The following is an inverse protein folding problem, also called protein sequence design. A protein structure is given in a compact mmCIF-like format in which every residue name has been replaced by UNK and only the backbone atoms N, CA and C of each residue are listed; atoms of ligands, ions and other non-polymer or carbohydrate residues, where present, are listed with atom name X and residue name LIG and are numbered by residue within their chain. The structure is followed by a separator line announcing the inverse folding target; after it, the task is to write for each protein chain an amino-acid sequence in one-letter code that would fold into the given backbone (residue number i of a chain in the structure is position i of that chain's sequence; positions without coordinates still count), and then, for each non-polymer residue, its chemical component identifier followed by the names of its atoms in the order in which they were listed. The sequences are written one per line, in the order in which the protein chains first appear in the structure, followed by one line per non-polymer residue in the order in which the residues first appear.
data_IF_557921230277
#
_entry.id   IF_557921230277
#
_cell.length_a   1.000
_cell.length_b   1.000
_cell.length_c   1.000
_cell.angle_alpha   90.00
_cell.angle_beta   90.00
_cell.angle_gamma   90.00
#
_symmetry.space_group_name_H-M   'P 1'
#
loop_
_entity.id
_entity.type
_entity.pdbx_description
1 polymer ?
#
# COMPACT_ATOMS: atom_id res chain seq x y z
N UNK A 1 -11.37 31.34 -17.55
CA UNK A 1 -11.21 32.31 -16.40
C UNK A 1 -11.01 31.62 -14.61
N UNK A 2 -10.34 31.63 -14.27
CA UNK A 2 -10.31 31.00 -12.69
C UNK A 2 -11.55 32.29 -12.21
N UNK A 3 -12.53 31.88 -12.09
CA UNK A 3 -13.67 32.85 -11.28
C UNK A 3 -12.96 32.68 -9.90
N UNK A 4 -13.02 33.14 -8.92
CA UNK A 4 -12.87 33.43 -7.33
C UNK A 4 -14.23 32.61 -6.93
N UNK A 5 -14.04 31.50 -6.76
CA UNK A 5 -15.05 30.85 -5.94
C UNK A 5 -15.29 31.30 -4.38
N UNK A 6 -14.07 31.70 -4.07
CA UNK A 6 -14.32 32.07 -3.00
C UNK A 6 -14.79 33.77 -2.36
N UNK A 7 -15.33 33.86 -1.34
CA UNK A 7 -15.66 35.12 -1.18
C UNK A 7 -14.89 35.91 -0.30
N UNK A 8 -14.74 36.91 -0.80
CA UNK A 8 -13.64 38.07 0.11
C UNK A 8 -13.95 38.31 1.24
N UNK A 9 -13.27 38.17 1.82
CA UNK A 9 -13.35 38.13 3.86
C UNK A 9 -14.38 37.88 4.77
N UNK A 10 -14.55 36.29 3.98
CA UNK A 10 -15.87 34.95 4.41
C UNK A 10 -15.43 34.02 4.51
N UNK A 11 -14.17 33.52 5.12
CA UNK A 11 -13.74 32.25 5.10
C UNK A 11 -14.80 31.30 5.06
N UNK A 12 -15.23 30.24 4.26
CA UNK A 12 -15.48 29.35 4.22
C UNK A 12 -17.55 29.94 3.48
N UNK A 13 -17.19 30.46 2.91
CA UNK A 13 -18.56 30.91 2.07
C UNK A 13 -18.24 30.96 0.53
N UNK A 14 -18.74 30.59 -0.56
CA UNK A 14 -18.72 30.54 -1.48
C UNK A 14 -19.74 31.14 -2.28
N UNK A 15 -19.49 31.62 -3.69
CA UNK A 15 -20.50 31.98 -4.40
C UNK A 15 -21.15 30.94 -5.23
N UNK A 16 -22.71 30.82 -5.14
CA UNK A 16 -23.36 30.20 -5.65
C UNK A 16 -24.04 31.08 -6.96
N UNK A 17 -24.73 30.50 -7.61
CA UNK A 17 -26.32 30.77 -8.08
C UNK A 17 -26.65 29.75 -8.78
N UNK A 18 -28.35 30.26 -8.25
CA UNK A 18 -29.66 29.51 -8.52
C UNK A 18 -29.68 29.13 -10.01
N UNK A 19 -29.69 27.64 -10.78
CA UNK A 19 -29.70 27.34 -11.47
C UNK A 19 -31.35 28.04 -12.66
N UNK A 20 -31.84 28.76 -12.85
CA UNK A 20 -32.95 29.14 -13.30
C UNK A 20 -33.10 29.19 -14.91
N UNK A 21 -34.26 28.92 -15.65
CA UNK A 21 -34.02 28.92 -16.93
C UNK A 21 -34.48 30.20 -17.59
N UNK A 22 -35.02 31.16 -16.91
CA UNK A 22 -35.04 32.43 -17.08
C UNK A 22 -33.66 34.03 -16.96
N UNK A 23 -32.80 33.26 -16.77
CA UNK A 23 -31.68 33.94 -17.08
C UNK A 23 -31.48 35.23 -15.93
N UNK A 24 -32.38 35.16 -15.03
CA UNK A 24 -31.95 36.41 -13.74
C UNK A 24 -31.55 35.78 -12.27
N UNK A 25 -30.59 35.09 -12.47
CA UNK A 25 -30.39 34.75 -11.37
C UNK A 25 -28.88 35.27 -10.40
N UNK A 26 -29.42 36.38 -9.71
CA UNK A 26 -27.63 36.92 -9.23
C UNK A 26 -27.48 36.07 -8.06
N UNK A 27 -26.33 36.26 -8.25
CA UNK A 27 -25.12 35.46 -6.81
C UNK A 27 -25.29 35.68 -5.89
N UNK A 28 -25.23 34.40 -5.00
CA UNK A 28 -25.51 34.70 -3.60
C UNK A 28 -24.10 33.89 -2.74
N UNK A 29 -24.12 34.37 -1.43
CA UNK A 29 -23.09 33.78 -0.83
C UNK A 29 -23.49 32.22 0.00
N UNK A 30 -23.21 30.70 0.61
CA UNK A 30 -23.57 30.11 0.81
C UNK A 30 -22.16 29.14 1.74
N UNK A 31 -22.64 29.03 3.09
CA UNK A 31 -21.63 28.70 3.90
C UNK A 31 -21.12 27.27 3.44
N UNK A 32 -19.91 26.48 3.46
CA UNK A 32 -20.04 25.48 2.71
C UNK A 32 -18.34 25.28 3.11
N UNK A 33 -18.38 24.11 4.46
CA UNK A 33 -17.59 23.71 5.37
C UNK A 33 -17.24 22.25 5.11
N UNK A 34 -18.35 21.78 3.97
CA UNK A 34 -17.97 20.09 3.27
C UNK A 34 -18.07 19.52 1.82
N UNK A 35 -18.49 20.75 1.37
CA UNK A 35 -18.08 20.38 -0.38
C UNK A 35 -17.41 21.16 -0.75
N UNK A 36 -16.24 20.49 -1.69
CA UNK A 36 -15.39 21.19 -2.82
C UNK A 36 -15.89 22.52 -3.42
N UNK A 37 -15.72 23.73 -2.94
CA UNK A 37 -15.58 24.64 -3.72
C UNK A 37 -15.34 24.26 -5.33
N UNK A 38 -16.14 24.63 -6.60
CA UNK A 38 -16.06 24.48 -7.75
C UNK A 38 -16.94 25.32 -8.35
N UNK A 39 -16.57 26.14 -9.62
CA UNK A 39 -17.03 26.71 -10.99
C UNK A 39 -17.98 25.60 -11.24
N UNK A 40 -19.49 25.79 -12.07
CA UNK A 40 -19.91 24.92 -12.14
C UNK A 40 -20.73 23.50 -11.57
N UNK A 41 -20.04 23.13 -10.39
CA UNK A 41 -20.55 22.35 -9.38
C UNK A 41 -21.71 22.46 -9.15
N UNK A 42 -23.10 21.48 -9.14
CA UNK A 42 -24.18 21.72 -8.96
C UNK A 42 -24.37 21.20 -7.22
N UNK A 43 -25.00 21.97 -6.50
CA UNK A 43 -24.69 21.63 -5.54
C UNK A 43 -26.02 21.60 -4.64
N UNK A 44 -26.71 21.41 -3.46
CA UNK A 44 -27.79 21.74 -2.68
C UNK A 44 -28.02 22.69 -1.49
N UNK A 45 -28.34 23.33 -1.97
CA UNK A 45 -28.77 25.05 -1.12
C UNK A 45 -29.68 24.58 0.38
N UNK A 46 -29.33 24.30 1.08
CA UNK A 46 -30.31 24.30 2.49
C UNK A 46 -30.25 25.93 3.63
N UNK A 47 -31.49 25.63 4.36
CA UNK A 47 -30.86 26.37 5.55
C UNK A 47 -30.34 25.56 6.71
N UNK A 48 -28.89 26.22 6.84
CA UNK A 48 -28.22 25.69 8.02
C UNK A 48 -28.82 26.15 9.59
N UNK A 49 -27.81 26.29 10.61
CA UNK A 49 -28.26 26.15 11.89
C UNK A 49 -27.83 28.14 11.78
N UNK A 50 -29.00 28.95 12.15
CA UNK A 50 -28.67 30.54 12.49
C UNK A 50 -29.85 30.92 11.03
N UNK A 51 -29.87 30.10 10.24
CA UNK A 51 -30.96 30.47 9.19
C UNK A 51 -30.41 31.05 7.44
N UNK A 52 -28.60 30.87 7.68
CA UNK A 52 -28.04 31.24 6.79
C UNK A 52 -27.92 30.19 5.80
N UNK A 53 -27.90 30.43 4.17
CA UNK A 53 -27.91 29.09 3.05
C UNK A 53 -26.73 28.26 3.64
N UNK A 54 -26.54 27.34 3.38
CA UNK A 54 -25.48 26.28 3.23
C UNK A 54 -25.45 25.25 2.29
N UNK A 55 -24.14 25.00 2.12
CA UNK A 55 -24.01 23.98 1.20
C UNK A 55 -24.17 22.77 1.52
N UNK A 56 -25.12 22.18 1.42
CA UNK A 56 -25.82 20.82 2.07
C UNK A 56 -25.01 19.34 1.51
N UNK A 57 -25.26 19.36 0.31
CA UNK A 57 -24.31 18.25 -0.42
C UNK A 57 -24.20 18.47 -1.81
N UNK A 58 -24.05 17.42 -2.60
CA UNK A 58 -23.64 17.72 -4.38
C UNK A 58 -24.32 17.14 -4.70
N UNK A 59 -24.69 17.15 -6.13
CA UNK A 59 -25.38 15.58 -6.98
C UNK A 59 -23.93 14.96 -7.75
N UNK A 60 -23.72 14.10 -6.93
CA UNK A 60 -22.66 13.03 -7.12
C UNK A 60 -22.57 12.41 -8.62
N UNK A 61 -24.27 12.84 -9.32
CA UNK A 61 -24.19 12.06 -11.02
C UNK A 61 -23.84 12.79 -11.84
N UNK A 62 -23.63 14.25 -11.70
CA UNK A 62 -22.81 15.42 -12.46
C UNK A 62 -21.54 15.23 -13.11
N UNK A 63 -20.67 14.39 -11.79
CA UNK A 63 -19.37 14.55 -11.86
C UNK A 63 -18.59 13.36 -13.42
N UNK A 64 -19.45 12.65 -13.73
CA UNK A 64 -19.27 11.17 -14.52
C UNK A 64 -18.38 11.95 -15.85
N UNK A 65 -18.42 13.45 -15.85
CA UNK A 65 -18.47 14.29 -17.24
C UNK A 65 -17.22 15.48 -17.00
N UNK A 66 -16.60 15.69 -16.33
CA UNK A 66 -16.06 17.25 -16.46
C UNK A 66 -14.30 16.38 -16.63
N UNK A 67 -14.05 16.98 -18.08
CA UNK A 67 -12.60 17.01 -18.12
C UNK A 67 -11.72 17.64 -16.65
N UNK A 68 -11.07 16.70 -16.34
CA UNK A 68 -10.16 17.02 -14.61
C UNK A 68 -10.69 16.82 -13.48
N UNK A 69 -11.63 15.98 -13.43
CA UNK A 69 -12.30 15.12 -12.42
C UNK A 69 -10.89 14.76 -11.10
N UNK A 70 -10.41 14.07 -12.52
CA UNK A 70 -8.65 14.11 -11.76
C UNK A 70 -7.46 14.68 -10.93
N UNK A 71 -8.15 15.71 -11.25
CA UNK A 71 -7.25 17.30 -11.17
C UNK A 71 -7.45 17.79 -9.60
N UNK A 72 -7.52 17.57 -8.47
CA UNK A 72 -8.35 18.33 -7.40
C UNK A 72 -7.05 19.26 -7.19
N UNK A 73 -7.11 20.09 -6.80
CA UNK A 73 -6.39 21.71 -6.65
C UNK A 73 -5.71 22.07 -5.91
N UNK A 74 -6.47 21.54 -4.87
CA UNK A 74 -5.68 21.29 -3.36
C UNK A 74 -5.50 19.92 -2.32
N UNK A 75 -5.78 18.58 -3.70
CA UNK A 75 -4.77 16.96 -3.49
C UNK A 75 -4.47 17.01 -4.31
N UNK A 76 -2.89 16.90 -4.91
CA UNK A 76 -2.05 16.50 -5.51
C UNK A 76 -2.48 15.42 -6.19
N UNK A 77 -2.42 15.26 -8.18
CA UNK A 77 -3.29 14.16 -8.86
C UNK A 77 -2.00 12.84 -7.67
N UNK A 78 -2.76 11.94 -7.24
CA UNK A 78 -2.46 10.94 -7.03
C UNK A 78 -1.17 10.34 -7.60
N UNK A 79 -0.09 10.00 -7.21
CA UNK A 79 0.98 9.57 -7.90
C UNK A 79 1.07 8.23 -8.44
N UNK A 80 1.23 7.61 -9.83
CA UNK A 80 1.50 6.39 -10.41
C UNK A 80 2.43 5.95 -9.26
N UNK A 81 3.51 6.67 -8.94
CA UNK A 81 4.67 5.64 -7.95
C UNK A 81 4.15 6.13 -6.40
N UNK A 82 4.84 5.72 -5.16
CA UNK A 82 5.07 6.54 -4.15
C UNK A 82 6.17 5.79 -3.36
N UNK A 83 7.26 5.12 -4.10
CA UNK A 83 8.17 4.65 -3.78
C UNK A 83 9.86 5.64 -3.85
N UNK A 84 10.00 5.52 -2.85
CA UNK A 84 11.20 6.84 -2.66
C UNK A 84 12.74 5.65 -2.35
N UNK A 85 13.65 6.05 -2.68
CA UNK A 85 13.80 7.28 -3.66
C UNK A 85 13.87 6.97 -5.05
N UNK A 86 13.55 5.93 -5.64
CA UNK A 86 13.59 5.43 -6.94
C UNK A 86 12.64 6.07 -8.21
N UNK A 87 11.64 7.21 -7.66
CA UNK A 87 10.80 8.36 -7.75
C UNK A 87 10.90 9.54 -6.75
N UNK A 88 10.25 10.47 -7.66
CA UNK A 88 9.89 12.20 -6.93
C UNK A 88 8.79 11.53 -6.17
N UNK A 89 8.43 11.43 -5.23
CA UNK A 89 7.23 11.31 -4.66
C UNK A 89 5.94 12.52 -4.90
N UNK A 90 4.97 12.27 -5.39
CA UNK A 90 4.23 13.61 -5.46
C UNK A 90 3.52 13.75 -4.56
N UNK A 91 2.90 14.54 -4.66
CA UNK A 91 2.49 15.29 -2.75
C UNK A 91 1.10 14.48 -2.50
N UNK A 92 0.73 13.11 -2.25
CA UNK A 92 0.05 12.83 -2.01
C UNK A 92 -0.41 12.53 -0.48
N UNK A 93 -1.53 13.31 -0.38
CA UNK A 93 -2.02 13.15 1.54
C UNK A 93 -2.20 12.30 2.26
N UNK A 94 -2.02 10.84 1.68
CA UNK A 94 -1.79 9.23 2.26
C UNK A 94 -0.41 9.16 2.52
N UNK A 95 0.10 9.98 2.91
CA UNK A 95 1.64 9.43 2.99
C UNK A 95 1.69 8.19 3.82
N UNK A 96 1.50 7.29 3.34
CA UNK A 96 2.17 5.37 3.95
C UNK A 96 3.19 5.10 2.92
N UNK A 97 4.07 5.73 3.87
CA UNK A 97 5.23 5.24 2.80
C UNK A 97 5.57 3.83 2.52
N UNK A 98 5.91 3.18 1.87
CA UNK A 98 6.27 2.00 2.02
C UNK A 98 7.63 1.09 2.96
N UNK A 99 8.29 2.73 3.03
CA UNK A 99 9.00 2.21 4.23
C UNK A 99 8.24 2.44 5.53
N UNK A 100 7.04 2.47 5.94
CA UNK A 100 5.95 2.57 7.08
C UNK A 100 5.41 1.18 7.25
N UNK A 101 4.97 0.73 5.96
CA UNK A 101 4.48 -0.84 6.21
C UNK A 101 5.16 -2.01 5.78
N UNK A 102 6.80 -1.61 5.54
CA UNK A 102 7.31 -3.00 5.01
C UNK A 102 8.56 -3.25 5.87
N UNK A 103 8.49 -4.24 7.30
CA UNK A 103 9.39 -4.66 8.00
C UNK A 103 10.46 -5.33 7.51
N UNK A 104 11.53 -5.08 8.10
CA UNK A 104 12.81 -6.28 7.18
C UNK A 104 13.19 -5.08 6.23
N UNK A 105 12.59 -3.85 5.65
CA UNK A 105 13.15 -3.25 4.56
C UNK A 105 15.17 -3.34 4.93
N UNK A 106 15.43 -3.61 3.85
CA UNK A 106 17.07 -3.45 3.56
C UNK A 106 17.26 -1.93 2.84
N UNK A 107 18.12 -1.05 3.38
CA UNK A 107 18.34 0.12 2.49
C UNK A 107 19.80 0.52 2.67
N UNK A 108 20.59 1.74 1.68
CA UNK A 108 21.77 1.78 1.51
C UNK A 108 22.24 2.28 3.35
N UNK A 109 23.27 1.73 3.63
CA UNK A 109 23.93 1.83 4.96
C UNK A 109 24.34 3.30 4.67
N UNK A 110 24.69 3.98 6.33
CA UNK A 110 25.16 5.31 6.41
C UNK A 110 26.74 5.13 5.86
N UNK A 111 27.10 6.73 5.72
CA UNK A 111 28.86 6.78 5.35
C UNK A 111 29.27 6.68 4.25
N UNK A 112 28.51 6.13 2.84
CA UNK A 112 29.17 5.69 1.65
C UNK A 112 30.10 4.57 1.28
N UNK A 113 30.01 3.50 2.34
CA UNK A 113 30.61 2.88 2.23
C UNK A 113 29.84 1.13 1.42
N UNK A 114 30.08 0.21 1.21
CA UNK A 114 29.60 -1.26 1.09
C UNK A 114 28.62 -1.95 2.39
N UNK A 115 28.01 -0.89 2.74
CA UNK A 115 27.61 -1.04 4.20
C UNK A 115 25.69 -1.25 3.66
N UNK A 116 25.02 -1.98 4.36
CA UNK A 116 23.67 -1.93 4.22
C UNK A 116 23.21 -1.66 5.24
N UNK A 117 21.76 -1.14 5.56
CA UNK A 117 21.15 -1.25 6.62
C UNK A 117 19.51 -1.73 6.55
N UNK A 118 18.94 -2.09 7.74
CA UNK A 118 17.52 -3.17 7.70
C UNK A 118 16.82 -2.61 8.52
N UNK A 119 15.40 -2.38 8.34
CA UNK A 119 14.61 -1.76 9.28
C UNK A 119 13.79 -2.54 10.41
N UNK A 120 13.55 -2.07 11.37
CA UNK A 120 12.84 -3.26 12.14
C UNK A 120 11.94 -4.20 11.92
N UNK A 121 11.69 -5.39 12.45
CA UNK A 121 10.68 -6.08 12.31
C UNK A 121 10.12 -6.84 13.59
N UNK A 122 9.01 -7.56 13.48
CA UNK A 122 8.34 -8.28 14.82
C UNK A 122 8.18 -9.43 14.08
N UNK A 123 8.38 -10.55 14.79
CA UNK A 123 8.07 -11.92 14.27
C UNK A 123 8.02 -12.72 15.38
N UNK A 124 7.42 -14.20 15.31
CA UNK A 124 6.92 -14.73 15.86
C UNK A 124 7.98 -15.99 15.49
N UNK A 125 8.47 -16.46 16.83
CA UNK A 125 9.20 -17.68 17.09
C UNK A 125 8.59 -18.43 18.04
N UNK A 126 8.41 -20.17 17.63
CA UNK A 126 7.88 -20.53 18.90
C UNK A 126 6.65 -20.00 18.96
N UNK A 127 6.18 -19.96 20.35
CA UNK A 127 5.15 -18.74 20.98
C UNK A 127 5.82 -17.81 21.55
N UNK A 128 6.93 -16.76 21.09
CA UNK A 128 7.10 -15.87 22.00
C UNK A 128 7.41 -14.88 20.39
N UNK A 129 6.58 -13.59 20.91
CA UNK A 129 6.91 -12.39 20.19
C UNK A 129 8.15 -11.94 20.48
N UNK A 130 9.30 -12.03 19.16
CA UNK A 130 10.66 -11.83 19.00
C UNK A 130 10.42 -10.10 18.66
N UNK A 131 11.57 -9.03 18.85
CA UNK A 131 11.59 -7.83 18.34
C UNK A 131 13.13 -7.76 17.94
N UNK A 132 13.25 -7.92 16.22
CA UNK A 132 15.06 -7.03 15.71
C UNK A 132 14.12 -5.73 15.76
N UNK A 133 15.19 -5.25 16.22
CA UNK A 133 15.14 -3.52 16.36
C UNK A 133 15.95 -2.92 14.80
N UNK A 134 16.17 -3.31 14.04
CA UNK A 134 16.32 -2.98 12.95
C UNK A 134 18.29 -2.87 13.12
N UNK A 135 19.19 -2.55 12.22
CA UNK A 135 20.93 -2.52 11.85
C UNK A 135 20.65 -1.67 10.88
N UNK A 136 21.58 -0.55 11.48
CA UNK A 136 21.92 0.61 10.57
C UNK A 136 23.73 0.16 9.71
N UNK A 137 24.30 -0.68 10.18
CA UNK A 137 24.90 -0.91 8.86
C UNK A 137 25.65 -2.25 9.35
N UNK A 138 25.44 -2.87 8.52
CA UNK A 138 25.73 -4.27 7.61
C UNK A 138 26.88 -4.21 6.77
N UNK A 139 28.07 -4.41 7.49
CA UNK A 139 29.34 -4.39 6.21
C UNK A 139 29.31 -5.80 5.25
N UNK A 140 29.35 -5.41 3.73
CA UNK A 140 29.12 -6.32 3.20
C UNK A 140 30.43 -6.39 2.21
N UNK A 141 31.44 -5.86 2.16
CA UNK A 141 32.27 -5.42 1.03
C UNK A 141 33.61 -6.42 1.35
N UNK A 142 33.50 -7.39 2.13
CA UNK A 142 33.97 -8.80 1.91
C UNK A 142 33.49 -9.63 0.62
N UNK A 143 32.59 -9.00 0.65
CA UNK A 143 31.73 -10.27 -0.92
C UNK A 143 31.47 -9.34 -1.97
N UNK A 144 32.65 -8.30 -2.00
CA UNK A 144 32.69 -7.58 -3.40
C UNK A 144 33.43 -8.98 -3.97
N UNK A 145 32.90 -8.79 -5.48
CA UNK A 145 33.68 -9.53 -6.85
C UNK A 145 35.17 -8.84 -6.87
N UNK A 146 35.67 -9.64 -7.82
CA UNK A 146 36.83 -8.98 -8.71
C UNK A 146 36.27 -8.24 -9.58
N UNK A 147 37.16 -7.08 -10.32
CA UNK A 147 36.15 -5.93 -11.17
C UNK A 147 35.84 -7.17 -12.34
N UNK A 148 34.88 -6.59 -13.24
CA UNK A 148 34.30 -6.98 -14.42
C UNK A 148 33.19 -8.18 -13.99
N UNK A 149 32.95 -8.59 -12.79
CA UNK A 149 31.97 -9.20 -12.09
C UNK A 149 30.91 -8.83 -11.20
N UNK A 150 29.77 -9.26 -11.03
CA UNK A 150 28.66 -8.87 -10.21
C UNK A 150 28.09 -9.94 -9.57
N UNK A 151 27.68 -10.05 -8.15
CA UNK A 151 26.64 -10.84 -7.62
C UNK A 151 25.87 -10.68 -6.97
N UNK A 152 24.90 -11.10 -6.80
CA UNK A 152 23.58 -10.94 -5.29
C UNK A 152 24.37 -11.29 -4.01
N UNK A 153 24.51 -9.94 -3.33
CA UNK A 153 24.06 -10.43 -1.29
C UNK A 153 22.87 -10.67 -1.42
N UNK A 154 22.33 -11.69 -0.44
CA UNK A 154 21.49 -12.61 0.05
C UNK A 154 21.21 -11.23 1.42
N UNK A 155 20.26 -10.58 2.09
CA UNK A 155 20.50 -9.75 3.28
C UNK A 155 19.42 -10.75 3.64
N UNK A 156 19.31 -11.33 5.28
CA UNK A 156 18.47 -12.09 5.58
C UNK A 156 18.39 -11.35 7.23
N UNK A 157 17.18 -11.71 7.84
CA UNK A 157 17.15 -11.81 9.69
C UNK A 157 17.79 -13.38 9.56
N UNK A 158 18.36 -13.88 10.78
CA UNK A 158 18.55 -14.95 11.67
C UNK A 158 17.57 -15.74 12.79
N UNK A 159 16.97 -15.69 12.58
CA UNK A 159 15.99 -16.06 14.19
C UNK A 159 16.56 -16.22 15.14
N UNK A 160 17.78 -16.95 15.05
CA UNK A 160 18.38 -17.83 15.98
C UNK A 160 19.39 -17.05 17.02
N UNK A 161 19.91 -15.77 16.53
CA UNK A 161 20.37 -14.82 17.17
C UNK A 161 19.75 -13.37 17.15
N UNK A 162 18.86 -13.55 16.34
CA UNK A 162 17.99 -12.52 16.09
C UNK A 162 18.84 -11.38 15.22
N UNK A 163 19.91 -11.89 14.61
CA UNK A 163 20.82 -10.84 13.64
C UNK A 163 20.72 -10.55 12.00
N UNK A 164 21.02 -9.28 11.57
CA UNK A 164 21.02 -9.44 10.33
C UNK A 164 22.30 -9.53 9.97
N UNK A 165 22.42 -11.08 8.48
CA UNK A 165 23.50 -11.23 7.78
C UNK A 165 23.25 -11.35 6.48
N UNK A 166 24.01 -11.78 5.98
CA UNK A 166 24.15 -11.87 4.40
C UNK A 166 24.79 -13.30 4.38
N UNK A 167 24.27 -13.61 2.77
CA UNK A 167 24.87 -14.85 2.35
C UNK A 167 25.47 -14.46 0.42
N UNK A 168 26.80 -15.07 0.34
CA UNK A 168 27.13 -14.79 -0.92
C UNK A 168 26.67 -15.67 -2.00
N UNK A 169 25.70 -14.81 -3.47
CA UNK A 169 25.61 -15.81 -4.14
C UNK A 169 26.50 -16.06 -5.27
N UNK A 170 26.51 -16.56 -6.38
CA UNK A 170 27.54 -16.92 -7.52
C UNK A 170 27.64 -16.05 -8.19
N UNK A 171 29.21 -15.74 -8.83
CA UNK A 171 29.33 -14.29 -10.04
C UNK A 171 29.28 -14.25 -11.17
N UNK A 172 28.91 -13.62 -11.51
CA UNK A 172 28.50 -13.66 -12.92
C UNK A 172 29.13 -12.34 -13.61
N UNK A 173 29.32 -12.04 -15.04
CA UNK A 173 29.77 -11.47 -15.19
C UNK A 173 29.06 -9.72 -15.44
N UNK A 174 29.38 -8.90 -15.31
CA UNK A 174 28.97 -7.52 -15.08
C UNK A 174 28.50 -6.85 -16.08
N UNK A 175 27.38 -6.63 -16.41
CA UNK A 175 26.78 -6.44 -17.52
C UNK A 175 25.09 -5.89 -17.18
N UNK A 176 24.74 -4.93 -17.88
CA UNK A 176 23.40 -4.37 -17.85
C UNK A 176 22.29 -5.81 -18.32
N UNK A 177 22.78 -6.26 -18.67
CA UNK A 177 22.12 -7.73 -19.39
C UNK A 177 21.82 -8.98 -18.69
N UNK A 178 22.83 -9.14 -17.64
CA UNK A 178 22.59 -9.88 -16.70
C UNK A 178 22.60 -9.75 -15.53
N UNK A 179 21.39 -10.59 -14.88
CA UNK A 179 20.61 -10.21 -14.00
C UNK A 179 21.85 -11.52 -13.14
N UNK A 180 22.53 -11.40 -11.68
CA UNK A 180 22.82 -12.37 -10.83
C UNK A 180 21.76 -13.13 -10.35
N UNK A 181 22.22 -14.73 -10.47
CA UNK A 181 21.19 -15.43 -9.34
C UNK A 181 20.96 -15.09 -7.67
N UNK A 182 20.23 -15.05 -7.65
CA UNK A 182 19.40 -15.39 -6.13
C UNK A 182 20.24 -16.37 -5.45
N UNK A 183 21.04 -15.94 -4.12
CA UNK A 183 21.98 -16.82 -3.30
C UNK A 183 20.83 -17.60 -2.59
N UNK A 184 21.24 -18.86 -2.08
CA UNK A 184 20.51 -19.78 -1.47
C UNK A 184 20.36 -19.54 0.03
N UNK A 185 19.29 -18.86 0.05
CA UNK A 185 19.02 -18.30 1.65
C UNK A 185 18.86 -19.34 2.83
N UNK A 186 19.29 -19.35 3.94
CA UNK A 186 19.14 -21.00 4.85
C UNK A 186 17.53 -20.61 5.21
N UNK A 187 17.25 -22.12 5.23
CA UNK A 187 15.89 -22.59 5.45
C UNK A 187 15.18 -21.74 6.52
N UNK A 188 15.77 -21.25 7.75
CA UNK A 188 15.13 -20.75 8.79
C UNK A 188 15.09 -18.75 8.71
N UNK A 189 15.15 -18.33 7.30
CA UNK A 189 15.80 -17.09 7.55
C UNK A 189 14.71 -16.29 7.10
N UNK A 190 15.31 -15.02 7.68
CA UNK A 190 13.75 -14.56 7.17
C UNK A 190 13.89 -13.34 6.32
N UNK A 191 13.69 -13.57 4.93
CA UNK A 191 14.37 -12.78 3.94
C UNK A 191 14.21 -11.21 3.94
N UNK A 192 15.25 -10.69 3.36
CA UNK A 192 14.94 -9.30 3.56
C UNK A 192 15.27 -8.29 1.57
N UNK A 193 16.59 -8.73 1.05
CA UNK A 193 16.76 -8.32 0.19
C UNK A 193 18.15 -8.88 -0.62
N UNK A 194 17.70 -9.13 -2.14
CA UNK A 194 19.21 -9.22 -2.49
C UNK A 194 19.64 -7.80 -2.90
N UNK A 195 21.04 -7.50 -2.85
CA UNK A 195 22.10 -6.36 -2.96
C UNK A 195 22.68 -6.78 -4.21
N UNK A 196 22.79 -5.96 -5.51
CA UNK A 196 23.61 -6.44 -6.77
C UNK A 196 24.64 -5.40 -5.93
N UNK A 197 25.95 -5.83 -6.01
CA UNK A 197 27.03 -5.79 -6.25
C UNK A 197 28.11 -6.67 -6.63
N UNK A 198 29.34 -4.98 -7.64
CA UNK A 198 30.34 -5.49 -8.37
C UNK A 198 31.29 -5.14 -7.77
N UNK A 199 32.25 -5.55 -8.94
CA UNK A 199 33.87 -5.61 -8.22
C UNK A 199 34.38 -4.36 -8.23
N UNK A 200 33.56 -2.78 -8.67
CA UNK A 200 34.14 -1.92 -8.69
C UNK A 200 33.55 -0.79 -7.82
N UNK A 201 32.72 -1.36 -7.50
CA UNK A 201 31.23 -0.71 -6.74
C UNK A 201 32.22 -0.41 -5.02
N UNK A 202 31.84 1.17 -5.01
CA UNK A 202 32.27 2.04 -3.46
C UNK A 202 31.02 2.03 -2.77
N UNK A 203 29.60 2.57 -3.17
CA UNK A 203 28.57 2.77 -2.37
C UNK A 203 27.40 1.91 -3.09
N UNK A 204 26.65 1.57 -1.98
CA UNK A 204 25.30 1.41 -2.96
C UNK A 204 24.17 2.61 -2.90
N UNK A 205 23.14 2.55 -3.87
CA UNK A 205 21.90 3.03 -4.12
C UNK A 205 20.53 1.93 -3.59
N UNK A 206 19.43 2.57 -3.73
CA UNK A 206 18.68 1.36 -3.54
C UNK A 206 18.16 0.66 -5.02
N UNK A 207 18.69 1.32 -6.26
CA UNK A 207 18.57 0.63 -7.53
C UNK A 207 19.20 -0.63 -7.32
N UNK A 208 20.04 -1.20 -6.07
CA UNK A 208 21.19 -1.76 -6.44
C UNK A 208 20.37 -3.13 -5.25
N UNK A 209 19.18 -2.75 -4.63
CA UNK A 209 18.36 -3.70 -3.93
C UNK A 209 17.10 -4.23 -4.39
N UNK A 210 16.83 -5.29 -4.46
CA UNK A 210 16.20 -6.11 -4.80
C UNK A 210 15.00 -6.55 -4.31
N UNK A 211 13.86 -6.00 -3.32
CA UNK A 211 13.24 -6.67 -2.19
C UNK A 211 12.89 -8.36 -2.73
N UNK A 212 13.32 -9.24 -1.78
CA UNK A 212 12.62 -10.17 -1.74
C UNK A 212 12.02 -10.89 -0.43
N UNK A 213 11.18 -10.22 0.66
CA UNK A 213 10.53 -10.10 1.39
C UNK A 213 9.06 -10.80 1.14
N UNK A 214 8.97 -12.22 1.91
CA UNK A 214 7.63 -12.38 1.76
C UNK A 214 6.71 -11.14 2.46
N UNK A 215 5.79 -10.52 1.68
CA UNK A 215 4.96 -9.40 2.46
C UNK A 215 3.51 -10.04 2.59
N UNK A 216 3.41 -11.19 2.54
CA UNK A 216 2.38 -12.29 2.51
C UNK A 216 2.75 -13.80 2.42
N UNK A 217 3.09 -14.40 3.24
CA UNK A 217 3.37 -16.01 3.06
C UNK A 217 1.56 -16.66 3.48
N UNK A 218 1.36 -16.86 1.76
CA UNK A 218 -0.05 -17.71 1.52
C UNK A 218 0.32 -19.04 1.81
N UNK A 219 1.05 -19.27 2.31
CA UNK A 219 1.37 -21.01 2.48
C UNK A 219 1.12 -21.76 4.33
N UNK A 220 0.82 -20.27 5.22
CA UNK A 220 0.22 -20.99 6.17
C UNK A 220 1.12 -21.13 7.36
N UNK A 221 1.65 -19.89 8.31
CA UNK A 221 1.32 -19.99 9.46
C UNK A 221 1.39 -18.63 10.33
N UNK A 222 0.40 -18.16 9.70
CA UNK A 222 0.07 -16.75 10.83
C UNK A 222 -0.93 -16.81 12.32
N UNK A 223 0.38 -18.01 12.45
CA UNK A 223 -0.05 -18.00 13.86
C UNK A 223 0.05 -16.04 15.04
N UNK A 224 -1.09 -15.29 14.26
CA UNK A 224 -1.09 -14.31 15.31
C UNK A 224 -2.01 -13.18 14.05
N UNK A 225 -2.03 -13.52 12.87
CA UNK A 225 -2.84 -12.35 11.92
C UNK A 225 -4.54 -13.37 12.16
N UNK A 226 -5.02 -12.59 13.60
CA UNK A 226 -6.69 -13.58 13.77
C UNK A 226 -6.84 -11.74 12.77
N UNK A 227 -7.41 -12.09 11.72
CA UNK A 227 -8.83 -11.37 11.22
C UNK A 227 -9.38 -11.27 12.00
N UNK A 228 -9.29 -10.66 12.99
CA UNK A 228 -10.70 -10.33 14.38
C UNK A 228 -12.12 -9.79 13.97
N UNK A 229 -12.21 -9.42 12.96
CA UNK A 229 -12.93 -8.73 12.64
C UNK A 229 -12.94 -8.57 10.79
N UNK A 230 -14.08 -9.48 10.09
CA UNK A 230 -14.63 -8.98 8.99
C UNK A 230 -15.75 -8.24 9.77
N UNK A 231 -15.91 -7.20 9.26
CA UNK A 231 -17.09 -5.80 9.40
C UNK A 231 -17.67 -6.14 8.23
N UNK A 232 -18.88 -7.12 8.10
CA UNK A 232 -19.72 -7.10 7.02
C UNK A 232 -20.29 -5.07 7.35
N UNK A 233 -20.82 -5.23 5.64
CA UNK A 233 -21.72 -3.43 5.99
C UNK A 233 -22.97 -3.38 6.94
N UNK A 234 -23.30 -4.32 7.29
CA UNK A 234 -24.49 -4.41 8.08
C UNK A 234 -24.63 -4.37 9.52
N UNK A 235 -23.30 -4.35 9.97
CA UNK A 235 -22.47 -4.30 11.50
C UNK A 235 -22.96 -5.82 12.20
N UNK A 236 -23.38 -6.82 11.50
CA UNK A 236 -23.49 -7.82 12.14
C UNK A 236 -22.45 -8.65 12.43
N UNK A 237 -21.98 -9.11 13.36
CA UNK A 237 -21.08 -10.41 13.85
C UNK A 237 -21.47 -11.49 13.31
N UNK A 238 -21.05 -11.98 12.10
CA UNK A 238 -21.01 -13.33 11.60
C UNK A 238 -19.98 -14.47 12.23
N UNK A 239 -19.97 -15.57 12.31
CA UNK A 239 -19.25 -16.36 13.18
C UNK A 239 -18.19 -16.76 12.49
N UNK A 240 -17.19 -17.14 13.34
CA UNK A 240 -15.71 -16.97 13.40
C UNK A 240 -15.42 -18.26 11.90
N UNK A 241 -15.15 -17.86 10.66
CA UNK A 241 -14.13 -18.86 9.58
C UNK A 241 -13.02 -19.45 10.85
N UNK A 242 -12.77 -20.51 11.29
CA UNK A 242 -11.63 -21.12 11.74
C UNK A 242 -11.31 -22.16 10.55
N UNK A 243 -10.21 -21.74 10.13
CA UNK A 243 -9.56 -22.56 9.08
C UNK A 243 -8.60 -23.50 10.22
N UNK A 244 -8.29 -24.76 9.87
CA UNK A 244 -7.17 -25.54 10.54
C UNK A 244 -6.38 -25.36 9.95
N UNK A 245 -5.25 -25.86 10.34
CA UNK A 245 -3.47 -26.57 9.71
C UNK A 245 -3.88 -27.42 8.90
N UNK A 246 -5.15 -28.03 8.58
CA UNK A 246 -4.82 -28.22 7.08
C UNK A 246 -5.25 -28.03 6.09
N UNK A 247 -5.99 -26.88 6.11
CA UNK A 247 -6.27 -25.92 4.82
C UNK A 247 -7.64 -25.96 4.95
N UNK A 248 -8.69 -26.64 5.77
CA UNK A 248 -9.71 -26.64 5.41
C UNK A 248 -10.66 -25.41 6.12
N UNK A 249 -11.09 -25.47 5.50
CA UNK A 249 -12.25 -24.26 6.46
C UNK A 249 -13.76 -24.86 6.75
N UNK A 250 -13.54 -25.31 7.63
CA UNK A 250 -14.91 -25.64 8.55
C UNK A 250 -15.57 -24.85 8.81
N UNK A 251 -17.18 -24.82 7.99
CA UNK A 251 -18.14 -24.00 8.42
C UNK A 251 -18.95 -24.79 9.45
N UNK A 252 -18.29 -24.52 10.79
CA UNK A 252 -18.68 -25.03 12.11
C UNK A 252 -20.60 -24.27 11.97
N UNK A 253 -21.33 -24.53 11.65
CA UNK A 253 -23.06 -23.61 11.85
C UNK A 253 -24.05 -24.96 11.14
N UNK A 254 -25.25 -24.76 11.63
CA UNK A 254 -26.17 -25.31 11.08
C UNK A 254 -26.67 -24.42 10.28
N UNK A 255 -25.94 -23.40 9.11
CA UNK A 255 -26.60 -22.04 8.51
C UNK A 255 -26.51 -22.52 7.48
N UNK A 256 -27.31 -22.08 6.38
CA UNK A 256 -27.32 -22.28 5.19
C UNK A 256 -26.31 -21.25 4.67
N UNK A 257 -25.70 -21.83 3.36
CA UNK A 257 -24.83 -20.75 2.93
C UNK A 257 -25.66 -20.10 1.57
N UNK A 258 -26.09 -18.99 2.17
CA UNK A 258 -26.32 -17.94 1.04
C UNK A 258 -25.89 -16.90 0.08
N UNK A 259 -25.03 -17.46 -1.13
CA UNK A 259 -24.51 -16.75 -1.97
C UNK A 259 -25.52 -16.14 -2.63
N UNK A 260 -25.09 -14.83 -2.32
CA UNK A 260 -26.28 -13.39 -2.94
C UNK A 260 -25.85 -13.29 -4.55
N UNK A 261 -27.00 -14.11 -5.51
CA UNK A 261 -27.15 -13.42 -6.91
C UNK A 261 -26.01 -13.67 -7.44
N UNK A 262 -24.55 -14.19 -7.33
CA UNK A 262 -23.56 -14.66 -8.56
C UNK A 262 -24.19 -15.72 -8.93
N UNK A 263 -24.41 -15.42 -10.18
CA UNK A 263 -24.53 -16.87 -11.16
C UNK A 263 -23.19 -17.17 -11.76
N UNK A 264 -22.78 -18.19 -11.09
CA UNK A 264 -21.97 -19.07 -11.61
C UNK A 264 -22.11 -19.92 -13.10
N UNK A 265 -21.82 -18.97 -14.41
CA UNK A 265 -21.75 -19.54 -14.97
C UNK A 265 -20.21 -20.25 -15.24
N UNK A 266 -20.43 -21.30 -15.18
CA UNK A 266 -19.71 -22.65 -15.68
C UNK A 266 -19.87 -22.93 -17.29
N UNK A 267 -19.21 -22.33 -17.19
CA UNK A 267 -18.89 -22.57 -18.62
C UNK A 267 -18.41 -23.96 -19.13
N UNK A 268 -17.84 -24.67 -18.40
CA UNK A 268 -17.78 -26.28 -18.27
C UNK A 268 -18.61 -26.87 -17.55
N UNK A 269 -19.12 -27.94 -18.47
CA UNK A 269 -19.89 -29.47 -17.75
C UNK A 269 -18.78 -29.70 -16.96
N UNK A 270 -19.57 -30.20 -15.72
CA UNK A 270 -18.83 -31.18 -15.09
C UNK A 270 -18.12 -30.32 -13.53
N UNK A 271 -18.64 -29.40 -12.99
CA UNK A 271 -18.62 -29.76 -11.49
C UNK A 271 -19.66 -29.97 -11.00
N UNK A 272 -19.95 -31.09 -10.75
CA UNK A 272 -20.88 -31.82 -9.49
C UNK A 272 -20.09 -31.64 -7.97
N UNK A 273 -20.84 -30.71 -7.38
CA UNK A 273 -20.33 -30.53 -5.91
C UNK A 273 -21.31 -32.26 -5.27
N UNK A 274 -20.97 -33.21 -5.11
CA UNK A 274 -21.72 -34.20 -4.65
C UNK A 274 -21.24 -34.48 -2.90
N UNK A 275 -22.28 -33.45 -2.51
CA UNK A 275 -22.74 -34.11 -1.03
C UNK A 275 -23.29 -35.51 -0.75
N UNK A 276 -22.33 -36.08 -0.08
CA UNK A 276 -22.50 -37.36 0.40
C UNK A 276 -23.23 -37.08 1.82
N UNK A 277 -24.22 -37.67 2.23
CA UNK A 277 -24.38 -38.03 3.72
C UNK A 277 -24.19 -39.05 4.41
#
# INVERSE_FOLDING_TARGET
MDSNIDVPDRPGFVWCQEYSPLDDTSPFHAFNNKVQAREGLTVWIGKGLGGRREVLDWNNSTIVNTDNYAAQKYLPTHHSDHEWPDFKPGPDVVNVYPRSLSMLRTYPGEGGALTVSASPLRYIKGNALVIFPGKNSLDISASQPASGLALFVGIYLDPDDNTLKSVDGATTSDSPAITPDSPAFPESAILSANVRLNGDQTVFSEVDMVDVRQILDASGAIDGVRVSKLVSPDGLTDPVLSADNSGDVTLAGTGDIILPDDIIHSGDIDTLISLET
#
